data_IF_214343651030
#
_entry.id   IF_214343651030
#
_cell.length_a   1.000
_cell.length_b   1.000
_cell.length_c   1.000
_cell.angle_alpha   90.00
_cell.angle_beta   90.00
_cell.angle_gamma   90.00
#
_symmetry.space_group_name_H-M   'P 1'
#
loop_
_entity.id
_entity.type
_entity.pdbx_description
1 polymer ?
#
# COMPACT_ATOMS: atom_id res chain seq x y z
N UNK A 1 -58.62 -4.40 -49.86
CA UNK A 1 -57.67 -5.12 -49.46
C UNK A 1 -56.31 -4.71 -49.86
N UNK A 2 -55.94 -4.22 -50.63
CA UNK A 2 -54.83 -3.61 -50.83
C UNK A 2 -54.38 -2.90 -49.26
N UNK A 3 -55.05 -1.89 -48.64
CA UNK A 3 -54.46 -1.28 -47.70
C UNK A 3 -54.09 -2.14 -46.50
N UNK A 4 -54.47 -3.20 -46.04
CA UNK A 4 -53.75 -4.31 -45.42
C UNK A 4 -52.59 -4.96 -45.72
N UNK A 5 -52.54 -5.07 -46.68
CA UNK A 5 -50.86 -5.55 -47.59
C UNK A 5 -49.91 -4.56 -47.06
N UNK A 6 -50.16 -2.94 -47.19
CA UNK A 6 -49.07 -2.29 -47.50
C UNK A 6 -48.82 -1.54 -45.82
N UNK A 7 -49.73 -1.82 -44.91
CA UNK A 7 -49.71 -1.81 -43.53
C UNK A 7 -48.72 -2.76 -42.86
N UNK A 8 -48.74 -3.74 -43.44
CA UNK A 8 -47.99 -5.12 -42.89
C UNK A 8 -46.25 -4.60 -43.54
N UNK A 9 -46.05 -4.84 -44.93
CA UNK A 9 -45.36 -4.55 -45.68
C UNK A 9 -44.06 -3.74 -45.06
N UNK A 10 -44.97 -2.47 -44.64
CA UNK A 10 -44.19 -1.47 -43.97
C UNK A 10 -42.90 -1.35 -43.12
N UNK A 11 -43.48 -2.00 -41.67
CA UNK A 11 -42.69 -2.67 -40.61
C UNK A 11 -41.78 -3.46 -40.93
N UNK A 12 -42.46 -4.77 -42.06
CA UNK A 12 -41.20 -6.04 -41.56
C UNK A 12 -40.47 -5.32 -42.95
N UNK A 13 -40.54 -4.21 -43.86
CA UNK A 13 -39.42 -3.92 -44.64
C UNK A 13 -38.75 -3.03 -44.01
N UNK A 14 -38.83 -2.41 -43.22
CA UNK A 14 -38.12 -1.72 -42.13
C UNK A 14 -37.76 -2.49 -41.29
N UNK A 15 -37.88 -3.53 -40.52
CA UNK A 15 -36.90 -4.48 -39.93
C UNK A 15 -36.29 -5.03 -40.75
N UNK A 16 -36.10 -5.07 -41.98
CA UNK A 16 -35.42 -6.57 -42.80
C UNK A 16 -34.00 -5.16 -42.95
N UNK A 17 -34.37 -4.02 -43.51
CA UNK A 17 -33.40 -2.88 -43.46
C UNK A 17 -32.67 -2.43 -42.52
N UNK A 18 -33.57 -2.13 -41.04
CA UNK A 18 -32.64 -1.94 -39.97
C UNK A 18 -31.43 -3.22 -39.72
N UNK A 19 -31.77 -4.44 -39.51
CA UNK A 19 -31.51 -5.57 -39.17
C UNK A 19 -30.03 -5.42 -40.00
N UNK A 20 -30.42 -5.23 -41.39
CA UNK A 20 -29.13 -5.08 -42.65
C UNK A 20 -27.91 -4.03 -42.36
N UNK A 21 -28.65 -2.76 -41.87
CA UNK A 21 -27.58 -2.05 -41.68
C UNK A 21 -26.77 -1.89 -40.19
N UNK A 22 -27.92 -2.80 -39.20
CA UNK A 22 -27.36 -2.77 -37.53
C UNK A 22 -26.47 -4.09 -37.77
N UNK A 23 -26.29 -4.68 -38.97
CA UNK A 23 -25.60 -5.43 -39.25
C UNK A 23 -23.93 -5.48 -39.78
N UNK A 24 -24.19 -4.37 -40.71
CA UNK A 24 -23.08 -4.35 -41.48
C UNK A 24 -22.34 -2.89 -40.32
N UNK A 25 -23.23 -2.07 -40.00
CA UNK A 25 -22.25 -1.13 -38.71
C UNK A 25 -21.52 -1.66 -38.20
N UNK A 26 -22.33 -3.29 -37.20
CA UNK A 26 -21.69 -3.93 -36.09
C UNK A 26 -20.29 -4.84 -36.56
N UNK A 27 -20.51 -4.75 -37.92
CA UNK A 27 -19.37 -5.35 -38.90
C UNK A 27 -18.39 -4.56 -39.30
N UNK A 28 -18.96 -3.38 -39.86
CA UNK A 28 -17.97 -2.29 -40.24
C UNK A 28 -17.13 -1.21 -38.80
N UNK A 29 -18.08 -1.27 -37.73
CA UNK A 29 -17.16 -1.04 -36.36
C UNK A 29 -16.32 -1.58 -36.25
N UNK A 30 -14.66 -1.50 -36.17
CA UNK A 30 -13.49 -2.04 -35.76
C UNK A 30 -13.73 -2.91 -34.95
N UNK A 31 -14.39 -3.91 -34.40
CA UNK A 31 -14.27 -5.01 -33.59
C UNK A 31 -13.58 -4.38 -32.74
N UNK A 32 -14.00 -3.57 -31.31
CA UNK A 32 -13.92 -2.92 -30.36
C UNK A 32 -13.26 -3.97 -29.52
N UNK A 33 -12.18 -4.61 -29.56
CA UNK A 33 -11.28 -5.94 -29.25
C UNK A 33 -11.01 -5.68 -28.29
N UNK A 34 -11.67 -5.84 -26.92
CA UNK A 34 -11.45 -6.03 -25.27
C UNK A 34 -9.65 -6.29 -25.63
N UNK A 35 -9.16 -6.01 -26.32
CA UNK A 35 -7.26 -6.65 -26.34
C UNK A 35 -6.94 -5.03 -25.65
N UNK A 36 -7.34 -3.75 -25.89
CA UNK A 36 -6.57 -2.74 -25.30
C UNK A 36 -7.15 -2.40 -23.71
N UNK A 37 -8.19 -2.77 -23.73
CA UNK A 37 -8.74 -2.64 -21.88
C UNK A 37 -7.57 -4.26 -21.16
N UNK A 38 -7.68 -5.42 -21.73
CA UNK A 38 -7.03 -6.15 -20.89
C UNK A 38 -5.50 -6.22 -21.41
N UNK A 39 -4.85 -5.34 -22.43
CA UNK A 39 -3.42 -5.19 -22.48
C UNK A 39 -3.36 -4.12 -20.91
N UNK A 40 -4.02 -3.42 -20.91
CA UNK A 40 -4.12 -2.43 -19.72
C UNK A 40 -4.14 -2.72 -18.12
N UNK A 41 -5.09 -4.10 -18.29
CA UNK A 41 -5.21 -4.72 -16.99
C UNK A 41 -3.52 -5.32 -16.50
N UNK A 42 -3.02 -6.09 -17.97
CA UNK A 42 -2.05 -7.12 -17.55
C UNK A 42 -0.73 -5.43 -17.64
N UNK A 43 -0.49 -4.91 -18.24
CA UNK A 43 0.67 -3.64 -17.87
C UNK A 43 -0.26 -3.26 -16.35
N UNK A 44 -0.72 -2.58 -16.07
CA UNK A 44 -1.15 -2.53 -15.06
C UNK A 44 -0.37 -3.58 -13.82
N UNK A 45 -0.84 -4.66 -13.67
CA UNK A 45 -0.65 -5.71 -12.72
C UNK A 45 0.95 -5.61 -12.86
N UNK A 46 1.52 -5.95 -13.88
CA UNK A 46 2.91 -6.05 -13.93
C UNK A 46 3.71 -4.80 -13.69
N UNK A 47 3.38 -3.68 -13.46
CA UNK A 47 3.96 -2.61 -12.71
C UNK A 47 3.83 -2.83 -11.45
N UNK A 48 2.80 -3.32 -11.04
CA UNK A 48 2.26 -3.33 -9.21
C UNK A 48 3.18 -5.12 -8.76
N UNK A 49 3.32 -5.81 -9.69
CA UNK A 49 4.36 -6.76 -9.42
C UNK A 49 5.64 -6.13 -9.44
N UNK A 50 6.13 -5.12 -10.11
CA UNK A 50 7.36 -4.97 -10.39
C UNK A 50 7.94 -4.06 -9.12
N UNK A 51 6.90 -2.93 -8.85
CA UNK A 51 6.68 -2.08 -7.84
C UNK A 51 6.77 -2.91 -6.53
N UNK A 52 5.84 -4.06 -6.13
CA UNK A 52 6.43 -4.80 -5.05
C UNK A 52 7.49 -5.37 -4.77
N UNK A 53 8.25 -5.95 -6.00
CA UNK A 53 9.34 -6.62 -6.11
C UNK A 53 10.83 -5.68 -5.51
N UNK A 54 10.86 -4.48 -6.26
CA UNK A 54 11.50 -3.36 -5.28
C UNK A 54 11.51 -2.89 -4.47
N UNK A 55 10.08 -2.64 -3.64
CA UNK A 55 10.16 -2.60 -2.20
C UNK A 55 10.40 -3.64 -1.23
N UNK A 56 10.46 -4.83 -1.93
CA UNK A 56 10.83 -6.24 -0.94
C UNK A 56 12.56 -6.23 -1.10
N UNK A 57 12.98 -5.66 -2.62
CA UNK A 57 14.67 -5.86 -2.34
C UNK A 57 15.11 -4.53 -1.80
N UNK A 58 14.25 -3.63 -1.94
CA UNK A 58 14.86 -1.85 -1.21
C UNK A 58 14.92 -2.56 0.13
N UNK A 59 13.99 -2.80 0.98
CA UNK A 59 13.94 -2.86 1.83
C UNK A 59 14.81 -3.89 2.58
N UNK A 60 15.08 -5.08 1.85
CA UNK A 60 15.88 -6.32 1.93
C UNK A 60 17.25 -5.74 2.45
N UNK A 61 17.64 -5.23 1.10
CA UNK A 61 19.03 -4.35 0.87
C UNK A 61 19.82 -3.44 2.37
N UNK A 62 18.14 -2.57 2.60
CA UNK A 62 18.49 -1.93 3.83
C UNK A 62 18.31 -2.39 5.18
N UNK A 63 18.31 -3.52 5.28
CA UNK A 63 17.80 -4.35 6.54
C UNK A 63 19.40 -4.94 6.26
N UNK A 64 20.22 -5.48 5.59
CA UNK A 64 21.15 -6.05 5.31
C UNK A 64 22.29 -4.36 6.10
N UNK A 65 22.16 -3.50 5.26
CA UNK A 65 22.98 -2.20 5.35
C UNK A 65 22.29 -2.12 7.01
N UNK A 66 22.12 -2.00 7.35
CA UNK A 66 21.55 -1.55 9.32
C UNK A 66 21.83 -2.42 9.67
N UNK A 67 21.99 -3.81 9.06
CA UNK A 67 22.85 -5.14 10.26
C UNK A 67 24.26 -5.15 10.21
N UNK A 68 25.01 -4.29 8.81
CA UNK A 68 26.60 -4.35 9.19
C UNK A 68 26.57 -3.11 9.60
N UNK A 69 25.59 -2.20 9.66
CA UNK A 69 26.13 -0.95 10.62
C UNK A 69 25.49 -1.05 12.02
N UNK A 70 25.18 -1.83 12.42
CA UNK A 70 24.94 -2.28 13.77
C UNK A 70 26.69 -3.36 14.34
N UNK A 71 26.52 -3.99 13.51
CA UNK A 71 27.93 -4.90 13.71
C UNK A 71 28.86 -3.65 13.82
N UNK A 72 29.33 -2.83 12.56
CA UNK A 72 30.43 -2.61 12.76
C UNK A 72 30.40 -1.36 14.18
N UNK A 73 29.09 -1.02 14.74
CA UNK A 73 29.43 -0.15 15.78
C UNK A 73 29.50 -1.61 16.94
N UNK A 74 29.31 -2.17 16.81
CA UNK A 74 29.34 -3.45 18.00
C UNK A 74 31.48 -3.90 18.36
N UNK A 75 31.85 -3.85 17.12
CA UNK A 75 33.13 -3.95 16.54
C UNK A 75 34.00 -2.39 16.95
N UNK A 76 33.51 -1.64 16.91
CA UNK A 76 33.89 -0.17 17.89
C UNK A 76 34.16 -0.09 19.42
N UNK A 77 32.66 -0.35 19.71
CA UNK A 77 32.89 -0.49 21.40
C UNK A 77 33.91 -1.80 21.63
N UNK A 78 33.94 -3.27 21.29
CA UNK A 78 34.49 -3.86 21.59
C UNK A 78 36.24 -3.39 21.66
N UNK A 79 36.54 -2.58 20.45
CA UNK A 79 37.61 -1.66 20.14
C UNK A 79 38.01 -0.96 21.03
N UNK A 80 37.19 -0.76 21.42
CA UNK A 80 37.64 0.69 22.48
C UNK A 80 37.32 0.04 24.05
N UNK A 81 36.29 -0.88 24.44
CA UNK A 81 37.11 -1.49 25.95
C UNK A 81 38.22 -2.42 25.67
N UNK A 82 38.52 -3.08 24.86
CA UNK A 82 39.58 -3.95 24.61
C UNK A 82 40.84 -2.28 24.52
N UNK A 83 41.04 -1.11 24.26
CA UNK A 83 41.56 -0.56 24.19
C UNK A 83 42.02 0.02 25.73
N UNK A 84 40.31 0.44 26.18
CA UNK A 84 40.56 0.89 27.80
C UNK A 84 41.13 -0.30 28.84
N UNK A 85 41.05 -1.48 28.61
CA UNK A 85 41.33 -2.80 29.35
C UNK A 85 42.99 -2.79 29.37
N UNK A 86 44.06 -2.70 28.09
CA UNK A 86 45.22 -2.41 27.70
C UNK A 86 45.96 -0.88 27.95
N UNK A 87 45.01 -0.11 27.92
CA UNK A 87 45.91 1.42 28.06
C UNK A 87 45.43 2.13 29.67
N UNK A 88 44.46 1.45 30.25
CA UNK A 88 43.98 1.62 31.83
C UNK A 88 45.47 1.14 32.40
N UNK A 89 46.12 2.08 33.44
CA UNK A 89 47.22 1.36 34.26
C UNK A 89 46.76 1.06 35.86
N UNK A 90 46.02 1.44 36.03
CA UNK A 90 45.30 1.22 37.34
C UNK A 90 43.58 0.68 37.18
N UNK A 91 43.38 -0.18 38.02
CA UNK A 91 41.60 -0.73 37.81
C UNK A 91 40.39 -0.20 38.39
N UNK A 92 41.01 0.87 38.81
CA UNK A 92 39.69 2.02 38.98
C UNK A 92 39.39 2.87 38.09
N UNK A 93 40.82 3.27 37.01
CA UNK A 93 40.71 3.72 36.12
C UNK A 93 40.01 2.75 34.66
N UNK A 94 40.21 1.78 34.24
CA UNK A 94 39.82 0.98 33.80
C UNK A 94 38.27 0.59 34.24
N UNK A 95 37.82 0.21 35.57
CA UNK A 95 36.25 0.02 35.53
C UNK A 95 35.48 1.23 35.16
N UNK A 96 36.01 2.43 35.38
CA UNK A 96 35.37 4.27 35.01
C UNK A 96 34.90 4.22 33.37
N UNK A 97 36.49 3.93 32.72
CA UNK A 97 36.24 4.00 31.43
C UNK A 97 35.20 2.85 31.10
N UNK A 98 35.35 1.51 31.33
CA UNK A 98 34.20 0.68 31.07
C UNK A 98 33.21 1.42 31.03
N UNK A 99 32.78 1.77 32.40
CA UNK A 99 31.45 1.90 33.06
C UNK A 99 30.90 3.10 31.75
N UNK A 100 31.49 4.07 31.44
CA UNK A 100 31.15 4.77 30.67
C UNK A 100 30.98 4.80 28.94
N UNK A 101 31.88 3.66 28.52
CA UNK A 101 31.15 2.53 27.95
C UNK A 101 30.19 1.95 27.52
N UNK A 102 29.36 1.38 28.63
CA UNK A 102 28.20 0.46 28.66
C UNK A 102 26.91 1.43 28.94
N UNK A 103 27.25 2.87 29.59
CA UNK A 103 26.29 3.83 30.68
C UNK A 103 25.09 4.32 28.70
N UNK A 104 25.67 4.32 27.77
CA UNK A 104 25.30 4.79 26.09
C UNK A 104 24.90 3.33 25.75
N UNK A 105 25.41 2.24 26.25
CA UNK A 105 24.29 1.16 25.46
C UNK A 105 22.98 1.02 25.54
N UNK A 106 22.24 0.46 24.38
CA UNK A 106 21.27 0.92 24.21
C UNK A 106 20.71 -0.68 25.13
N UNK A 107 19.80 -0.38 26.49
CA UNK A 107 19.06 -1.11 27.48
C UNK A 107 18.43 -2.58 26.54
N UNK A 108 19.22 -3.64 26.88
CA UNK A 108 18.97 -5.03 26.26
C UNK A 108 17.84 -4.88 25.23
N UNK A 109 18.04 -6.49 24.81
CA UNK A 109 16.57 -6.52 22.97
C UNK A 109 15.83 -5.91 24.21
N UNK A 110 15.15 -4.88 23.48
CA UNK A 110 13.72 -3.97 23.57
C UNK A 110 12.73 -5.90 23.04
N UNK A 111 12.24 -5.51 24.36
CA UNK A 111 11.29 -6.91 24.05
C UNK A 111 10.24 -7.07 22.79
N UNK A 112 10.68 -7.78 22.03
CA UNK A 112 9.64 -7.95 20.73
C UNK A 112 8.07 -7.86 20.95
N UNK A 113 8.26 -6.56 20.63
CA UNK A 113 6.10 -6.67 20.14
C UNK A 113 5.19 -7.28 21.09
N UNK A 114 5.14 -6.85 22.17
CA UNK A 114 3.74 -7.04 22.50
C UNK A 114 2.61 -5.72 21.68
N UNK A 115 2.57 -5.83 21.12
CA UNK A 115 1.52 -5.12 20.76
C UNK A 115 0.47 -4.77 21.75
N UNK A 116 0.15 -3.05 21.76
CA UNK A 116 -1.06 -3.29 22.95
C UNK A 116 -1.83 -3.72 22.41
N UNK A 117 -2.09 -4.91 23.64
CA UNK A 117 -3.67 -5.77 23.42
C UNK A 117 -4.92 -4.09 23.37
N UNK A 118 -5.69 -3.90 22.33
CA UNK A 118 -6.61 -2.94 22.04
C UNK A 118 -6.98 -1.59 22.13
N UNK A 119 -5.59 -1.29 21.80
CA UNK A 119 -5.87 0.62 21.20
C UNK A 119 -4.96 1.22 20.16
N UNK A 120 -4.11 0.36 19.20
CA UNK A 120 -4.05 0.55 18.08
C UNK A 120 -5.06 0.61 17.10
N UNK A 121 -5.79 1.52 17.21
CA UNK A 121 -6.80 2.18 16.22
C UNK A 121 -5.71 2.56 15.19
N UNK A 122 -5.73 1.96 14.01
CA UNK A 122 -5.38 2.47 12.73
C UNK A 122 -5.76 3.52 12.35
N UNK A 123 -5.08 4.60 11.54
CA UNK A 123 -5.61 5.95 11.51
C UNK A 123 -6.80 5.90 10.64
N UNK A 124 -8.44 6.32 11.30
CA UNK A 124 -9.66 6.23 10.75
C UNK A 124 -9.70 7.37 9.73
N UNK A 125 -10.01 7.17 8.41
CA UNK A 125 -10.59 8.07 7.12
C UNK A 125 -11.66 8.94 7.80
N UNK A 126 -12.52 8.26 8.83
CA UNK A 126 -13.79 8.00 8.83
C UNK A 126 -13.84 8.90 10.54
N UNK A 127 -15.02 10.36 10.41
CA UNK A 127 -15.37 10.40 11.81
C UNK A 127 -16.58 9.32 12.78
N UNK A 128 -15.66 9.25 13.70
CA UNK A 128 -16.52 8.65 14.81
C UNK A 128 -17.66 9.15 14.76
N UNK A 129 -19.25 8.64 15.02
CA UNK A 129 -20.11 8.96 15.30
C UNK A 129 -20.55 8.65 16.69
N UNK A 130 -20.71 9.57 17.68
CA UNK A 130 -21.50 8.95 19.30
C UNK A 130 -22.62 8.70 19.00
N UNK A 131 -22.93 7.58 19.43
CA UNK A 131 -24.40 7.23 19.92
C UNK A 131 -25.09 8.19 19.74
N UNK A 132 -26.71 8.41 19.37
CA UNK A 132 -27.77 9.31 19.32
C UNK A 132 -26.95 10.72 18.52
N UNK A 133 -25.87 11.16 17.82
CA UNK A 133 -25.62 12.17 17.19
C UNK A 133 -26.35 12.49 16.08
N UNK A 134 -26.99 12.74 15.39
CA UNK A 134 -27.25 13.01 13.57
C UNK A 134 -25.57 13.21 13.27
N UNK A 135 -25.09 12.67 12.01
CA UNK A 135 -24.31 12.61 11.41
C UNK A 135 -23.98 13.86 10.47
N UNK A 136 -22.02 13.95 9.83
CA UNK A 136 -22.36 15.19 9.63
C UNK A 136 -23.17 15.24 8.31
N UNK A 137 -24.15 14.49 7.43
CA UNK A 137 -24.77 14.17 6.85
C UNK A 137 -26.16 14.21 6.64
N UNK A 138 -26.35 14.56 8.36
CA UNK A 138 -27.94 15.12 8.58
C UNK A 138 -28.38 15.90 8.44
N UNK A 139 -29.74 16.57 8.08
CA UNK A 139 -30.32 17.41 6.98
C UNK A 139 -30.61 18.16 8.21
N UNK A 140 -30.43 18.12 9.64
CA UNK A 140 -30.23 19.16 11.28
C UNK A 140 -29.17 19.67 11.42
N UNK A 141 -27.53 19.23 10.70
CA UNK A 141 -26.41 19.47 10.99
C UNK A 141 -26.15 20.67 11.13
N UNK A 142 -25.70 21.51 11.68
CA UNK A 142 -25.38 22.74 12.12
C UNK A 142 -26.69 23.74 12.02
N UNK A 143 -27.90 23.14 12.22
CA UNK A 143 -28.93 24.46 12.41
C UNK A 143 -29.47 24.30 13.49
N UNK A 144 -28.97 25.34 14.21
CA UNK A 144 -30.19 25.50 15.19
C UNK A 144 -31.44 26.09 15.32
N UNK A 145 -32.17 25.28 16.56
CA UNK A 145 -33.64 26.25 15.83
C UNK A 145 -33.71 26.67 16.86
#
# INVERSE_FOLDING_TARGET
>A
MELSLLVWLLPTLALVIGVAVGFIVARLLPNAAPSNTQRQLDDIQKRFDSYQNEVVTHFNSTAMLVKKLTQSYQDVQDHLAEGANSLALDDVTRQRLLAALHSDAPQGPRDRLTPPKDTAEVPRDYAPKVPNSPGMLDESYGLKR
#
